data_IF_577836651561
#
_entry.id   IF_577836651561
#
_cell.length_a   1.000
_cell.length_b   1.000
_cell.length_c   1.000
_cell.angle_alpha   90.00
_cell.angle_beta   90.00
_cell.angle_gamma   90.00
#
_symmetry.space_group_name_H-M   'P 1'
#
loop_
_entity.id
_entity.type
_entity.pdbx_description
1 polymer ?
#
# COMPACT_ATOMS: atom_id res chain seq x y z
N UNK A 1 5.58 -17.82 0.36
CA UNK A 1 5.48 -17.84 1.58
C UNK A 1 5.27 -19.18 2.77
N UNK A 2 5.75 -19.27 3.87
CA UNK A 2 5.37 -20.37 4.52
C UNK A 2 3.97 -20.14 4.85
N UNK A 3 3.03 -21.14 4.85
CA UNK A 3 1.70 -21.48 5.08
C UNK A 3 1.30 -20.62 7.03
N UNK A 4 2.29 -21.07 7.62
CA UNK A 4 1.86 -20.51 8.73
C UNK A 4 2.14 -18.70 9.02
N UNK A 5 2.77 -18.29 8.22
CA UNK A 5 2.69 -16.55 7.92
C UNK A 5 1.53 -15.73 7.46
N UNK A 6 1.30 -16.88 6.58
CA UNK A 6 -0.08 -16.84 5.79
C UNK A 6 -1.02 -16.24 7.04
N UNK A 7 -1.24 -17.54 7.74
CA UNK A 7 -2.55 -17.73 8.56
C UNK A 7 -2.10 -16.92 9.63
N UNK A 8 -1.05 -15.99 9.98
CA UNK A 8 -0.48 -15.48 11.27
C UNK A 8 -0.87 -13.59 10.70
N UNK A 9 -0.71 -13.48 9.33
CA UNK A 9 -1.12 -12.42 9.00
C UNK A 9 -2.78 -12.26 8.45
N UNK A 10 -3.65 -13.46 8.19
CA UNK A 10 -5.16 -13.36 8.03
C UNK A 10 -5.39 -13.23 10.16
N UNK A 11 -5.14 -13.85 10.67
CA UNK A 11 -5.24 -13.58 12.12
C UNK A 11 -5.14 -12.15 12.59
N UNK A 12 -3.89 -11.59 12.19
CA UNK A 12 -3.41 -10.34 12.68
C UNK A 12 -4.65 -9.33 12.27
N UNK A 13 -4.94 -9.43 10.79
CA UNK A 13 -5.51 -8.60 9.90
C UNK A 13 -7.21 -8.54 10.79
N UNK A 14 -7.53 -10.09 10.88
CA UNK A 14 -8.75 -9.92 11.79
C UNK A 14 -9.48 -9.28 13.27
N UNK A 15 -7.77 -9.35 13.47
CA UNK A 15 -7.90 -9.01 15.17
C UNK A 15 -7.86 -7.40 15.09
N UNK A 16 -7.28 -6.79 14.14
CA UNK A 16 -7.14 -5.06 13.39
C UNK A 16 -8.67 -5.05 13.24
N UNK A 17 -9.10 -5.63 12.12
CA UNK A 17 -10.56 -5.27 11.77
C UNK A 17 -11.68 -5.23 13.01
N UNK A 18 -11.47 -5.88 14.26
CA UNK A 18 -12.01 -6.60 15.21
C UNK A 18 -11.63 -5.16 16.44
N UNK A 19 -10.73 -4.75 16.87
CA UNK A 19 -10.30 -3.79 17.10
C UNK A 19 -10.79 -1.93 16.61
N UNK A 20 -10.56 -2.25 14.99
CA UNK A 20 -11.48 -1.30 14.38
C UNK A 20 -12.93 -0.75 14.69
N UNK A 21 -13.67 -2.06 14.83
CA UNK A 21 -15.22 -2.42 15.04
C UNK A 21 -14.89 -1.56 16.45
N UNK A 22 -13.98 -1.99 17.49
CA UNK A 22 -14.21 -1.53 18.95
C UNK A 22 -13.84 -0.07 18.88
N UNK A 23 -13.30 0.52 17.92
CA UNK A 23 -12.87 1.91 18.03
C UNK A 23 -13.69 2.86 17.18
N UNK A 24 -14.48 2.33 16.66
CA UNK A 24 -15.70 2.94 15.94
C UNK A 24 -16.96 3.28 16.69
N UNK A 25 -17.12 2.00 17.80
CA UNK A 25 -18.01 1.84 18.87
C UNK A 25 -18.23 3.16 19.57
N UNK A 26 -19.22 4.05 19.49
CA UNK A 26 -19.76 5.10 20.02
C UNK A 26 -19.81 6.35 19.07
N UNK A 27 -20.40 7.33 19.71
CA UNK A 27 -20.55 8.82 19.01
C UNK A 27 -19.38 9.64 19.41
N UNK A 28 -18.26 9.02 20.39
CA UNK A 28 -17.38 9.61 20.42
C UNK A 28 -15.74 9.26 20.28
N UNK A 29 -16.06 8.14 19.58
CA UNK A 29 -14.91 7.87 18.88
C UNK A 29 -13.36 8.53 18.84
N UNK A 30 -12.41 7.59 19.45
CA UNK A 30 -11.36 8.63 19.48
C UNK A 30 -10.46 8.62 17.68
N UNK A 31 -11.10 9.56 16.84
CA UNK A 31 -10.87 9.48 15.50
C UNK A 31 -9.41 9.44 14.84
N UNK A 32 -8.46 9.71 16.20
CA UNK A 32 -6.84 9.40 15.74
C UNK A 32 -6.72 7.60 16.01
N UNK A 33 -7.71 7.25 17.11
CA UNK A 33 -7.17 5.76 17.09
C UNK A 33 -8.10 4.84 15.93
N UNK A 34 -8.94 5.39 15.64
CA UNK A 34 -9.51 4.60 14.87
C UNK A 34 -8.89 4.98 13.39
N UNK A 35 -7.83 6.19 12.87
CA UNK A 35 -7.16 6.58 12.18
C UNK A 35 -6.31 5.54 12.13
N UNK A 36 -5.22 5.72 13.16
CA UNK A 36 -4.40 4.55 13.51
C UNK A 36 -4.52 3.10 12.87
N UNK A 37 -5.79 2.37 13.40
CA UNK A 37 -6.31 1.11 13.67
C UNK A 37 -6.34 1.02 12.15
N UNK A 38 -7.04 1.65 11.16
CA UNK A 38 -7.41 1.60 10.05
C UNK A 38 -6.02 1.55 9.09
N UNK A 39 -5.12 2.56 9.38
CA UNK A 39 -3.67 2.33 8.61
C UNK A 39 -3.00 1.02 8.58
N UNK A 40 -3.30 0.85 10.04
CA UNK A 40 -2.41 -0.51 10.31
C UNK A 40 -2.85 -1.78 9.61
N UNK A 41 -4.38 -1.34 8.98
CA UNK A 41 -5.06 -2.99 9.02
C UNK A 41 -4.99 -2.69 7.49
N UNK A 42 -5.23 -1.35 6.73
CA UNK A 42 -4.85 -1.27 5.30
C UNK A 42 -3.52 -1.19 4.64
N UNK A 43 -2.51 -1.11 5.57
CA UNK A 43 -1.10 -1.38 5.53
C UNK A 43 -0.59 -2.94 5.08
N UNK A 44 -1.53 -3.70 6.26
CA UNK A 44 -1.68 -5.84 6.09
C UNK A 44 -2.28 -6.13 4.87
N UNK A 45 -3.07 -5.46 4.76
CA UNK A 45 -3.89 -6.06 3.38
C UNK A 45 -3.60 -5.59 2.66
N UNK A 46 -2.36 -4.34 2.13
CA UNK A 46 -1.82 -4.11 0.89
C UNK A 46 -1.10 -4.94 0.54
N UNK A 47 -0.21 -5.73 1.27
CA UNK A 47 0.67 -6.62 0.69
C UNK A 47 0.44 -7.43 -0.67
N UNK A 48 -1.20 -7.80 -0.68
CA UNK A 48 -1.84 -8.37 -1.40
C UNK A 48 -1.50 -7.72 -2.75
N UNK A 49 -1.36 -6.38 -3.07
CA UNK A 49 -0.69 -5.52 -4.27
C UNK A 49 0.70 -5.73 -4.46
N UNK A 50 2.06 -6.59 -3.26
CA UNK A 50 3.08 -6.42 -3.65
C UNK A 50 3.22 -7.63 -4.55
N UNK A 51 3.87 -6.91 -5.76
CA UNK A 51 4.42 -8.11 -7.09
C UNK A 51 5.19 -9.07 -6.49
N UNK A 52 4.94 -10.51 -6.57
CA UNK A 52 6.19 -11.79 -6.49
C UNK A 52 5.66 -11.71 -4.45
N UNK A 53 4.57 -11.20 -3.84
CA UNK A 53 4.40 -10.88 -2.60
C UNK A 53 4.09 -12.69 -1.68
N UNK A 54 4.21 -14.00 -3.01
CA UNK A 54 4.66 -15.10 -2.21
C UNK A 54 3.34 -15.52 -1.95
N UNK A 55 2.11 -15.01 -1.69
CA UNK A 55 0.76 -15.13 -1.04
C UNK A 55 -0.03 -16.00 -1.92
N UNK A 56 -0.79 -17.06 -1.37
CA UNK A 56 -1.78 -17.91 -1.86
C UNK A 56 -2.73 -17.08 -2.35
N UNK A 57 -3.63 -17.42 -3.92
CA UNK A 57 -4.39 -17.18 -3.89
C UNK A 57 -5.79 -16.82 -2.82
N UNK A 58 -5.38 -18.30 -1.82
CA UNK A 58 -6.94 -17.86 -0.82
C UNK A 58 -6.46 -16.61 -0.07
N UNK A 59 -5.52 -16.32 0.49
CA UNK A 59 -4.89 -15.54 1.38
C UNK A 59 -5.41 -14.12 0.80
N UNK A 60 -4.72 -13.79 -0.39
CA UNK A 60 -5.13 -12.71 -1.36
C UNK A 60 -6.51 -12.27 -1.12
N UNK A 61 -7.18 -13.14 -1.17
CA UNK A 61 -8.82 -12.98 -1.66
C UNK A 61 -9.20 -13.11 -0.20
N UNK A 62 -8.89 -13.83 1.53
CA UNK A 62 -9.33 -13.04 2.49
C UNK A 62 -8.72 -11.77 3.14
N UNK A 63 -7.59 -11.61 2.65
CA UNK A 63 -7.06 -10.30 3.00
C UNK A 63 -7.78 -8.73 2.51
N UNK A 64 -8.46 -9.16 1.40
CA UNK A 64 -9.20 -8.10 0.16
C UNK A 64 -10.72 -8.38 0.70
N UNK A 65 -11.29 -9.38 1.47
CA UNK A 65 -12.57 -9.14 1.94
C UNK A 65 -12.34 -8.46 3.36
N UNK A 66 -11.70 -8.27 4.38
CA UNK A 66 -10.89 -8.29 5.64
C UNK A 66 -10.69 -6.38 5.11
N UNK A 67 -9.92 -6.32 4.02
CA UNK A 67 -10.04 -4.23 3.58
C UNK A 67 -11.64 -3.90 3.53
N UNK A 68 -11.91 -4.54 2.72
CA UNK A 68 -13.53 -4.28 2.24
C UNK A 68 -14.36 -4.17 3.67
N UNK A 69 -14.55 -4.68 4.39
CA UNK A 69 -15.16 -4.37 5.39
C UNK A 69 -14.31 -3.28 6.53
N UNK A 70 -13.28 -3.25 6.49
CA UNK A 70 -12.36 -1.77 7.37
C UNK A 70 -13.30 -0.87 6.69
N UNK A 71 -13.42 -0.42 5.16
CA UNK A 71 -13.91 0.32 4.45
C UNK A 71 -15.06 1.12 4.93
N UNK A 72 -16.10 -0.44 4.62
CA UNK A 72 -17.26 -0.49 5.06
C UNK A 72 -18.02 0.63 6.31
N UNK A 73 -17.36 -0.41 7.41
CA UNK A 73 -17.51 0.11 8.86
C UNK A 73 -17.17 1.32 8.85
N UNK A 74 -15.78 1.80 8.33
CA UNK A 74 -15.37 3.32 8.78
C UNK A 74 -16.76 3.87 8.13
N UNK A 75 -16.63 3.90 6.65
CA UNK A 75 -17.37 4.72 5.71
C UNK A 75 -19.12 4.97 6.44
N UNK A 76 -19.56 3.87 7.16
CA UNK A 76 -21.03 4.03 7.76
C UNK A 76 -21.09 4.99 8.98
N UNK A 77 -19.63 4.90 10.14
CA UNK A 77 -19.91 5.35 11.46
C UNK A 77 -18.74 6.52 11.34
N UNK A 78 -17.29 7.11 10.58
CA UNK A 78 -16.93 7.90 10.74
C UNK A 78 -16.23 8.10 9.05
N UNK A 79 -17.18 8.36 7.96
CA UNK A 79 -16.51 8.71 6.65
C UNK A 79 -15.27 9.84 6.59
N UNK A 80 -15.62 10.78 7.51
CA UNK A 80 -14.06 11.57 7.72
C UNK A 80 -12.79 11.27 8.04
N UNK A 81 -12.88 9.76 8.21
CA UNK A 81 -11.50 9.15 8.42
C UNK A 81 -10.76 8.54 7.36
N UNK A 82 -12.34 8.51 6.24
CA UNK A 82 -12.26 7.84 4.86
C UNK A 82 -11.48 9.32 3.78
N UNK A 83 -11.98 10.36 4.12
CA UNK A 83 -11.63 11.75 3.41
C UNK A 83 -10.14 12.16 3.92
N UNK A 84 -10.08 11.84 5.22
CA UNK A 84 -8.26 12.58 5.45
C UNK A 84 -7.57 10.93 4.73
N UNK A 85 -7.84 9.88 5.11
CA UNK A 85 -7.12 8.82 4.48
C UNK A 85 -7.21 9.30 3.00
N UNK A 86 -8.26 9.43 1.72
CA UNK A 86 -8.01 9.90 1.08
C UNK A 86 -7.36 10.75 0.12
N UNK A 87 -7.14 12.04 1.16
CA UNK A 87 -6.41 12.92 1.04
C UNK A 87 -4.89 12.51 1.49
N UNK A 88 -4.44 11.71 2.02
CA UNK A 88 -3.34 11.38 2.46
C UNK A 88 -2.70 10.17 1.63
N UNK A 89 -3.73 9.51 0.96
CA UNK A 89 -3.62 8.15 -0.51
C UNK A 89 -3.63 8.93 -1.36
N UNK A 90 -4.37 10.10 -1.84
CA UNK A 90 -4.30 10.79 -2.84
C UNK A 90 -2.40 11.00 -3.66
N UNK A 91 -1.59 10.80 -2.70
CA UNK A 91 -0.38 10.41 -2.96
C UNK A 91 0.23 8.87 -3.41
N UNK A 92 -0.54 7.91 -3.33
CA UNK A 92 -0.74 6.36 -4.08
C UNK A 92 -0.94 6.70 -5.44
N UNK A 93 -1.09 7.75 -6.07
CA UNK A 93 -0.97 7.76 -7.51
C UNK A 93 0.17 7.05 -7.99
N UNK A 94 1.60 6.85 -7.72
CA UNK A 94 2.60 6.29 -7.58
C UNK A 94 2.56 4.60 -7.79
N UNK A 95 1.46 4.06 -6.85
CA UNK A 95 1.70 2.50 -6.70
C UNK A 95 0.76 2.16 -7.97
N UNK A 96 0.05 2.72 -9.17
CA UNK A 96 -0.87 2.26 -10.91
C UNK A 96 0.08 2.92 -11.75
N UNK A 97 1.04 4.10 -11.36
CA UNK A 97 1.68 4.72 -12.27
C UNK A 97 2.48 3.39 -12.97
N UNK A 98 2.77 3.60 -14.25
CA UNK A 98 3.78 3.17 -15.02
C UNK A 98 5.48 3.66 -14.69
N UNK A 99 6.15 2.09 -14.07
CA UNK A 99 7.78 2.11 -14.24
C UNK A 99 8.54 3.56 -14.76
N UNK A 100 7.99 3.97 -15.64
CA UNK A 100 8.74 5.01 -16.61
C UNK A 100 8.03 6.76 -16.16
N UNK A 101 7.18 6.69 -16.17
CA UNK A 101 6.21 8.04 -15.63
C UNK A 101 6.70 7.88 -13.73
N UNK A 102 6.46 6.94 -13.12
CA UNK A 102 7.14 6.75 -11.57
C UNK A 102 8.43 7.31 -12.01
N UNK A 103 9.86 6.92 -12.64
CA UNK A 103 11.13 7.45 -13.02
C UNK A 103 10.91 8.77 -13.07
N UNK A 104 10.01 9.18 -13.96
CA UNK A 104 10.48 10.67 -14.30
C UNK A 104 9.60 11.85 -13.58
N UNK A 105 9.14 11.39 -12.94
CA UNK A 105 8.29 11.81 -11.31
C UNK A 105 9.18 12.29 -10.64
N UNK A 106 10.26 11.04 -10.17
CA UNK A 106 11.49 11.63 -9.24
C UNK A 106 12.34 12.60 -9.74
N UNK A 107 12.92 11.77 -10.72
CA UNK A 107 14.29 12.53 -11.53
C UNK A 107 14.02 13.71 -12.31
N UNK A 108 12.68 14.02 -13.38
CA UNK A 108 12.89 14.82 -13.99
C UNK A 108 12.06 16.14 -13.68
N UNK A 109 10.74 15.67 -12.81
CA UNK A 109 9.73 16.34 -12.15
C UNK A 109 10.53 16.62 -10.21
N UNK A 110 11.44 16.48 -10.34
CA UNK A 110 12.47 16.46 -9.21
C UNK A 110 11.85 16.05 -7.88
N UNK A 111 10.71 14.98 -7.35
CA UNK A 111 10.05 14.80 -6.29
C UNK A 111 11.08 13.57 -5.57
N UNK A 112 12.07 13.33 -5.90
CA UNK A 112 13.06 12.23 -5.45
C UNK A 112 13.19 12.99 -3.95
N UNK A 113 13.10 14.11 -3.61
CA UNK A 113 13.73 14.98 -2.05
C UNK A 113 12.48 14.81 -1.40
N UNK A 114 11.19 15.39 -2.19
CA UNK A 114 9.90 15.47 -1.14
C UNK A 114 8.99 14.82 -1.14
N UNK A 115 8.98 13.68 -2.30
CA UNK A 115 7.99 12.23 -2.45
C UNK A 115 8.60 10.82 -1.83
N UNK A 116 8.63 10.89 -0.55
CA UNK A 116 9.29 9.81 0.14
C UNK A 116 8.36 8.48 -0.44
N UNK A 117 6.78 8.70 -1.06
CA UNK A 117 6.32 7.46 -0.88
C UNK A 117 6.43 7.27 -2.38
N UNK A 118 6.76 7.92 -3.65
CA UNK A 118 7.21 7.52 -4.76
C UNK A 118 8.47 7.26 -4.65
N UNK A 119 9.46 7.62 -4.19
CA UNK A 119 10.41 6.23 -3.83
C UNK A 119 10.74 5.44 -2.93
N UNK A 120 9.67 5.16 -2.29
CA UNK A 120 9.45 3.85 -1.49
C UNK A 120 8.87 2.58 -2.35
N UNK A 121 7.89 3.13 -3.86
CA UNK A 121 6.95 2.47 -4.31
C UNK A 121 8.13 2.18 -5.66
N UNK A 122 9.21 3.39 -6.16
CA UNK A 122 10.25 2.72 -7.05
C UNK A 122 11.29 1.91 -6.54
N UNK A 123 11.60 2.09 -5.00
CA UNK A 123 12.54 1.07 -4.24
C UNK A 123 11.95 -0.29 -4.41
N UNK A 124 10.89 -0.77 -4.00
CA UNK A 124 9.94 -1.71 -3.96
C UNK A 124 10.13 -2.31 -5.12
N UNK A 125 9.08 -1.63 -6.42
CA UNK A 125 9.71 -1.89 -7.52
C UNK A 125 11.14 -2.49 -8.47
N UNK A 126 11.99 -2.44 -7.45
CA UNK A 126 13.30 -2.62 -7.85
C UNK A 126 13.52 -1.43 -8.96
N UNK A 127 12.79 -0.22 -8.96
CA UNK A 127 13.50 0.50 -10.10
C UNK A 127 15.14 1.11 -10.17
N UNK A 128 14.40 1.40 -8.81
CA UNK A 128 15.84 2.54 -8.01
C UNK A 128 16.71 1.64 -6.96
N UNK A 129 17.71 1.19 -7.00
CA UNK A 129 18.83 0.86 -5.25
C UNK A 129 18.94 2.01 -4.73
N UNK A 130 19.54 2.92 -4.90
CA UNK A 130 19.17 4.68 -4.52
C UNK A 130 18.97 5.39 -5.09
N UNK A 131 18.52 6.36 -4.16
CA UNK A 131 17.70 7.78 -5.11
C UNK A 131 19.00 8.85 -5.80
N UNK A 132 20.30 8.35 -5.47
CA UNK A 132 21.14 9.23 -6.44
C UNK A 132 21.34 8.62 -7.81
N UNK A 133 21.35 7.68 -8.07
CA UNK A 133 21.84 7.10 -9.56
C UNK A 133 20.50 6.72 -10.23
N UNK A 134 20.24 7.98 -11.10
CA UNK A 134 19.75 8.27 -12.30
C UNK A 134 19.88 7.03 -13.22
N UNK A 135 20.59 7.39 -13.84
CA UNK A 135 21.04 6.91 -14.91
C UNK A 135 21.48 5.31 -14.73
N UNK A 136 21.14 4.95 -13.37
CA UNK A 136 21.48 3.06 -12.95
C UNK A 136 19.72 2.81 -13.36
N UNK A 137 19.02 3.75 -12.77
CA UNK A 137 17.48 2.85 -12.78
C UNK A 137 16.60 3.41 -13.96
N UNK A 138 17.01 4.09 -15.36
CA UNK A 138 16.29 3.86 -16.51
C UNK A 138 16.98 2.97 -17.17
N UNK A 139 18.15 2.46 -17.27
CA UNK A 139 19.25 1.22 -17.58
C UNK A 139 18.44 -0.40 -16.87
N UNK A 140 18.22 0.11 -15.93
CA UNK A 140 17.51 -1.41 -15.10
C UNK A 140 15.76 -1.57 -15.97
N UNK A 141 15.10 -0.47 -16.30
CA UNK A 141 14.14 -0.26 -17.10
C UNK A 141 13.96 -0.97 -18.21
N UNK A 142 14.82 -0.17 -18.81
CA UNK A 142 14.85 -0.40 -20.45
C UNK A 142 15.22 -2.07 -20.81
N UNK A 143 16.29 -2.62 -20.00
CA UNK A 143 16.67 -4.11 -19.58
C UNK A 143 15.42 -5.05 -19.09
N UNK A 144 14.29 -4.53 -18.47
CA UNK A 144 13.25 -5.52 -17.91
C UNK A 144 12.84 -5.20 -19.52
N UNK A 145 11.95 -3.96 -20.20
CA UNK A 145 10.99 -4.30 -20.99
C UNK A 145 12.10 -5.00 -22.18
N UNK A 146 13.23 -4.58 -22.40
CA UNK A 146 13.76 -5.57 -23.63
C UNK A 146 13.47 -7.33 -23.37
N UNK A 147 13.20 -7.84 -22.37
CA UNK A 147 13.09 -8.95 -22.20
C UNK A 147 11.53 -9.71 -21.60
N UNK A 148 10.70 -8.21 -21.89
CA UNK A 148 8.90 -8.65 -22.12
C UNK A 148 9.11 -9.02 -23.66
N UNK A 149 9.52 -8.23 -24.19
CA UNK A 149 9.32 -8.37 -25.85
C UNK A 149 10.05 -9.52 -26.95
N UNK A 150 10.32 -10.24 -26.03
CA UNK A 150 11.68 -11.60 -27.10
C UNK A 150 11.25 -12.94 -26.36
#
# INVERSE_FOLDING_TARGET
>A
MSKEIEQSMIILARHRLKWLRVALAGRDADLNLVQNTFHQLTGLTSLRFVQDNGLSAATAKELAIIDNLAILNVQQQHPEVLEKFSNESQNYQSIDMPARDLLDLLFKDGERFHNQEAISVAMHRGLISDIQHEKEAYAKLDAREQKKDG
#
